data_IF_579400790146
#
_entry.id   IF_579400790146
#
_cell.length_a   1.000
_cell.length_b   1.000
_cell.length_c   1.000
_cell.angle_alpha   90.00
_cell.angle_beta   90.00
_cell.angle_gamma   90.00
#
_symmetry.space_group_name_H-M   'P 1'
#
loop_
_entity.id
_entity.type
_entity.pdbx_description
1 polymer ?
#
# COMPACT_ATOMS: atom_id res chain seq x y z
N UNK A 1 37.45 -13.30 58.77
CA UNK A 1 37.01 -11.65 59.25
C UNK A 1 35.74 -11.30 58.19
N UNK A 2 35.38 -11.50 56.91
CA UNK A 2 34.45 -10.92 56.59
C UNK A 2 32.93 -11.63 57.10
N UNK A 3 32.96 -13.09 57.10
CA UNK A 3 31.86 -13.77 57.19
C UNK A 3 31.45 -13.72 58.91
N UNK A 4 32.18 -13.55 59.79
CA UNK A 4 31.90 -13.24 61.09
C UNK A 4 30.73 -11.95 61.01
N UNK A 5 31.40 -10.81 60.51
CA UNK A 5 31.27 -9.44 60.26
C UNK A 5 29.73 -9.66 59.59
N UNK A 6 29.26 -10.19 58.60
CA UNK A 6 28.44 -10.45 57.72
C UNK A 6 27.20 -11.10 58.35
N UNK A 7 27.63 -12.16 58.75
CA UNK A 7 26.84 -12.83 60.25
C UNK A 7 26.07 -12.39 61.58
N UNK A 8 27.05 -11.31 61.70
CA UNK A 8 26.53 -10.41 62.96
C UNK A 8 25.72 -9.64 62.47
N UNK A 9 25.80 -8.47 61.14
CA UNK A 9 25.23 -7.66 60.68
C UNK A 9 23.83 -8.23 60.69
N UNK A 10 23.20 -9.45 59.72
CA UNK A 10 22.41 -10.29 59.77
C UNK A 10 21.11 -10.71 61.12
N UNK A 11 22.05 -11.07 62.01
CA UNK A 11 21.89 -10.95 63.58
C UNK A 11 20.93 -9.63 64.03
N UNK A 12 21.79 -9.10 64.15
CA UNK A 12 21.19 -7.38 64.80
C UNK A 12 19.98 -7.03 63.69
N UNK A 13 20.15 -7.19 62.47
CA UNK A 13 18.68 -6.53 61.71
C UNK A 13 17.68 -7.79 61.97
N UNK A 14 17.67 -9.08 62.27
CA UNK A 14 17.02 -9.78 62.24
C UNK A 14 16.05 -9.45 63.61
N UNK A 15 17.09 -9.63 64.45
CA UNK A 15 16.47 -9.24 65.88
C UNK A 15 15.78 -7.94 66.24
N UNK A 16 16.14 -7.00 65.16
CA UNK A 16 15.68 -5.75 64.90
C UNK A 16 14.31 -5.82 64.28
N UNK A 17 14.42 -6.46 63.22
CA UNK A 17 12.84 -7.06 62.51
C UNK A 17 12.07 -7.54 63.39
N UNK A 18 12.19 -8.24 64.18
CA UNK A 18 11.60 -9.39 64.95
C UNK A 18 10.44 -8.24 65.83
N UNK A 19 11.61 -7.21 67.17
CA UNK A 19 11.06 -6.83 67.60
C UNK A 19 9.98 -5.51 66.91
N UNK A 20 10.31 -4.94 66.14
CA UNK A 20 9.67 -4.12 65.38
C UNK A 20 8.26 -4.75 65.03
N UNK A 21 8.21 -5.98 64.48
CA UNK A 21 6.68 -6.74 64.33
C UNK A 21 6.04 -6.82 65.08
N UNK A 22 6.84 -7.44 66.62
CA UNK A 22 6.17 -7.58 67.66
C UNK A 22 5.82 -6.26 68.38
N UNK A 23 6.29 -5.13 68.47
CA UNK A 23 5.39 -4.17 68.68
C UNK A 23 4.62 -3.33 67.72
N UNK A 24 4.42 -3.76 66.37
CA UNK A 24 3.28 -3.34 65.54
C UNK A 24 1.94 -4.21 66.12
N UNK A 25 2.36 -5.73 66.39
CA UNK A 25 1.31 -6.37 66.14
C UNK A 25 0.55 -6.00 67.71
N UNK A 26 0.94 -5.61 68.87
CA UNK A 26 0.32 -5.13 69.73
C UNK A 26 1.20 -6.27 70.98
N UNK A 27 1.75 -7.33 70.45
CA UNK A 27 2.45 -8.51 71.44
C UNK A 27 3.00 -7.87 72.54
N UNK A 28 3.96 -6.80 72.16
CA UNK A 28 3.95 -6.12 73.11
C UNK A 28 3.95 -4.72 73.38
N UNK A 29 3.15 -4.85 74.59
CA UNK A 29 2.14 -3.79 75.21
C UNK A 29 2.57 -2.56 75.88
N UNK A 30 3.99 -2.38 75.68
CA UNK A 30 4.81 -2.12 76.94
C UNK A 30 5.48 -0.93 75.70
N UNK A 31 5.31 -0.64 74.45
CA UNK A 31 6.19 0.33 73.66
C UNK A 31 5.81 1.24 74.00
N UNK A 32 6.02 2.45 73.86
CA UNK A 32 5.28 3.85 73.20
C UNK A 32 5.31 3.78 72.24
N UNK A 33 4.60 4.65 71.06
CA UNK A 33 4.95 4.66 69.67
C UNK A 33 5.48 5.41 69.14
N UNK A 34 5.94 6.37 69.87
CA UNK A 34 7.06 7.12 69.08
C UNK A 34 8.68 6.16 69.06
N UNK A 35 8.59 5.32 69.75
CA UNK A 35 9.75 4.42 69.84
C UNK A 35 9.70 2.99 69.10
N UNK A 36 8.20 3.12 68.63
CA UNK A 36 8.04 2.28 67.33
C UNK A 36 7.81 2.66 65.84
N UNK A 37 7.42 3.83 65.85
CA UNK A 37 7.81 4.92 64.80
C UNK A 37 9.60 5.03 64.16
N UNK A 38 10.31 5.07 64.98
CA UNK A 38 11.82 5.42 64.53
C UNK A 38 12.18 3.79 64.58
N UNK A 39 11.90 2.88 65.17
CA UNK A 39 12.34 1.44 64.81
C UNK A 39 12.09 0.75 63.69
N UNK A 40 10.47 1.07 62.72
CA UNK A 40 10.06 0.73 61.56
C UNK A 40 10.55 1.52 60.94
N UNK A 41 10.78 2.99 61.09
CA UNK A 41 11.51 3.87 60.21
C UNK A 41 13.37 3.81 59.37
N UNK A 42 13.37 2.92 61.04
CA UNK A 42 15.10 2.43 60.39
C UNK A 42 15.22 1.10 59.98
N UNK A 43 14.13 0.07 60.06
CA UNK A 43 14.19 -1.11 58.97
C UNK A 43 14.04 -0.97 57.84
N UNK A 44 12.74 0.13 57.87
CA UNK A 44 12.84 0.41 55.76
C UNK A 44 13.89 0.69 55.85
N UNK A 45 14.65 1.73 56.42
CA UNK A 45 16.25 2.39 55.34
C UNK A 45 17.14 0.98 55.23
N UNK A 46 17.08 0.42 56.33
CA UNK A 46 18.12 -1.25 56.01
C UNK A 46 17.76 -1.67 54.94
N UNK A 47 16.21 -2.24 54.65
CA UNK A 47 15.77 -2.79 53.64
C UNK A 47 16.41 -1.95 52.50
N UNK A 48 15.94 -1.02 52.38
CA UNK A 48 16.05 -0.39 51.43
C UNK A 48 17.89 -0.03 50.68
N UNK A 49 18.77 -0.57 51.57
CA UNK A 49 20.18 -0.10 51.53
C UNK A 49 20.64 -1.56 50.93
N UNK A 50 20.19 -2.70 52.18
CA UNK A 50 20.41 -3.75 51.49
C UNK A 50 20.19 -4.06 50.03
N UNK A 51 18.98 -3.98 49.43
CA UNK A 51 18.03 -4.00 47.81
C UNK A 51 19.50 -3.30 47.09
N UNK A 52 19.50 -2.13 47.72
CA UNK A 52 20.37 -1.15 46.68
C UNK A 52 22.24 -1.96 46.45
N UNK A 53 22.51 -2.43 47.69
CA UNK A 53 23.58 -2.89 47.63
C UNK A 53 23.74 -4.30 46.98
N UNK A 54 22.78 -5.43 47.30
CA UNK A 54 22.48 -6.59 46.10
C UNK A 54 22.36 -6.36 44.96
N UNK A 55 21.98 -5.09 44.41
CA UNK A 55 21.82 -4.72 43.11
C UNK A 55 22.97 -4.35 42.41
N UNK A 56 23.40 -3.59 42.95
CA UNK A 56 25.03 -3.25 42.63
C UNK A 56 26.13 -4.45 42.77
N UNK A 57 25.73 -5.37 43.56
CA UNK A 57 26.99 -6.56 43.80
C UNK A 57 26.32 -7.66 42.72
N UNK A 58 25.03 -7.13 42.40
CA UNK A 58 24.91 -8.54 40.98
C UNK A 58 25.32 -8.12 39.94
N UNK A 59 25.90 -8.98 39.33
CA UNK A 59 26.75 -8.91 37.85
C UNK A 59 25.73 -9.36 37.33
N UNK A 60 24.96 -8.86 36.76
CA UNK A 60 23.86 -8.48 35.76
C UNK A 60 24.15 -9.17 34.18
N UNK A 61 25.59 -9.00 34.38
CA UNK A 61 26.38 -9.29 33.10
C UNK A 61 26.28 -10.80 32.81
N UNK A 62 25.62 -11.87 32.82
CA UNK A 62 25.48 -13.51 33.05
C UNK A 62 25.37 -13.39 31.24
N UNK A 63 27.24 -13.77 31.10
CA UNK A 63 27.75 -14.57 30.12
C UNK A 63 26.66 -14.67 29.32
N UNK A 64 26.68 -13.84 28.13
CA UNK A 64 26.30 -13.99 26.55
C UNK A 64 26.73 -15.34 25.92
N UNK A 65 25.57 -16.31 26.11
CA UNK A 65 25.98 -17.73 25.60
C UNK A 65 25.87 -17.57 23.66
N UNK A 66 27.11 -17.02 23.37
CA UNK A 66 27.21 -16.98 21.79
C UNK A 66 26.86 -17.63 20.96
N UNK A 67 27.99 -19.51 21.50
CA UNK A 67 27.80 -20.38 21.34
C UNK A 67 25.89 -21.00 20.67
N UNK A 68 24.74 -20.49 21.58
CA UNK A 68 23.71 -20.84 21.06
C UNK A 68 23.49 -19.85 19.86
N UNK A 69 23.97 -18.39 19.77
CA UNK A 69 23.92 -17.85 18.43
C UNK A 69 24.14 -18.21 17.08
N UNK A 70 25.24 -18.44 17.68
CA UNK A 70 25.88 -18.96 16.31
C UNK A 70 25.18 -20.61 15.59
N UNK A 71 25.08 -21.32 16.71
CA UNK A 71 24.39 -22.38 16.41
C UNK A 71 22.88 -22.33 15.65
N UNK A 72 22.01 -20.85 15.99
CA UNK A 72 21.19 -20.68 15.09
C UNK A 72 21.27 -19.96 14.13
N UNK A 73 21.95 -19.05 14.11
CA UNK A 73 22.86 -18.87 12.75
C UNK A 73 23.08 -19.79 11.65
N UNK A 74 23.86 -20.70 12.34
CA UNK A 74 23.94 -21.92 11.24
C UNK A 74 25.87 -21.42 11.12
N UNK A 75 26.09 -21.04 11.72
CA UNK A 75 28.13 -20.49 11.64
C UNK A 75 28.56 -22.21 12.20
N UNK A 76 29.32 -22.62 11.56
CA UNK A 76 29.95 -23.91 11.91
C UNK A 76 31.28 -23.63 12.02
N UNK A 77 31.64 -22.39 12.10
CA UNK A 77 32.58 -22.01 11.87
C UNK A 77 33.88 -22.09 13.25
N UNK A 78 34.85 -22.97 13.24
CA UNK A 78 35.81 -22.79 14.88
C UNK A 78 36.39 -21.16 15.11
N UNK A 79 36.88 -20.91 13.91
CA UNK A 79 37.44 -19.58 14.69
C UNK A 79 35.96 -18.46 15.12
N UNK A 80 34.48 -18.50 14.75
CA UNK A 80 33.95 -18.02 15.37
C UNK A 80 33.87 -18.15 16.92
N UNK A 81 33.83 -19.05 17.62
CA UNK A 81 33.39 -19.91 18.64
C UNK A 81 34.94 -19.43 19.44
N UNK A 82 36.13 -18.61 19.01
CA UNK A 82 37.72 -18.94 19.58
C UNK A 82 37.56 -17.49 20.00
N UNK A 83 36.85 -16.40 18.91
CA UNK A 83 36.13 -14.89 19.25
C UNK A 83 35.28 -14.50 18.57
N UNK A 84 34.09 -14.51 19.12
CA UNK A 84 32.84 -14.05 18.87
C UNK A 84 32.89 -12.54 18.15
N UNK A 85 33.00 -11.79 19.50
CA UNK A 85 32.84 -10.55 19.13
C UNK A 85 33.58 -10.10 17.87
N UNK A 86 35.34 -10.70 17.21
CA UNK A 86 36.00 -10.32 16.20
C UNK A 86 35.32 -10.52 14.74
N UNK A 87 34.63 -12.01 15.02
CA UNK A 87 34.49 -12.63 14.18
C UNK A 87 33.17 -11.83 13.40
N UNK A 88 31.94 -11.09 14.43
CA UNK A 88 31.51 -10.48 14.18
C UNK A 88 31.31 -9.09 13.78
N UNK A 89 31.94 -8.27 14.39
CA UNK A 89 32.72 -6.93 13.89
C UNK A 89 33.78 -7.31 12.50
N UNK A 90 34.15 -8.47 12.07
CA UNK A 90 34.47 -8.88 10.34
C UNK A 90 33.47 -9.26 9.39
N UNK A 91 32.16 -9.81 9.78
CA UNK A 91 31.27 -10.18 8.89
C UNK A 91 31.08 -9.22 8.86
N UNK A 92 30.50 -7.90 9.75
CA UNK A 92 29.46 -6.41 9.74
C UNK A 92 30.20 -6.10 9.06
N UNK A 93 32.11 -5.63 8.70
CA UNK A 93 32.95 -5.06 8.19
C UNK A 93 32.59 -5.50 6.50
N UNK A 94 32.56 -6.85 6.56
CA UNK A 94 32.49 -7.19 5.01
C UNK A 94 31.37 -7.45 4.63
N UNK A 95 30.43 -7.01 5.14
CA UNK A 95 28.89 -7.05 4.39
C UNK A 95 28.71 -5.75 3.89
N UNK A 96 29.28 -4.56 5.08
CA UNK A 96 28.93 -3.33 4.78
C UNK A 96 30.16 -3.04 3.61
N UNK A 97 31.22 -3.23 3.26
CA UNK A 97 32.09 -3.41 2.13
C UNK A 97 31.78 -3.87 0.87
N UNK A 98 30.39 -4.72 0.92
CA UNK A 98 29.74 -4.70 -0.33
C UNK A 98 28.64 -3.41 -0.93
N UNK A 99 29.57 -2.94 -1.36
CA UNK A 99 28.99 -1.47 -1.41
C UNK A 99 28.61 -1.74 -3.42
N UNK A 100 28.79 -2.35 -4.28
CA UNK A 100 27.76 -3.05 -5.48
C UNK A 100 26.35 -3.97 -4.91
N UNK A 101 25.91 -4.29 -3.84
CA UNK A 101 24.99 -4.63 -3.00
C UNK A 101 23.98 -3.24 -2.88
N UNK A 102 24.71 -2.91 -2.22
CA UNK A 102 23.88 -1.55 -2.12
C UNK A 102 23.85 -0.35 -3.31
N UNK A 103 24.61 -0.26 -3.96
CA UNK A 103 24.49 0.76 -5.28
C UNK A 103 23.36 -0.35 -5.95
N UNK A 104 23.49 -1.38 -6.22
CA UNK A 104 22.14 -2.27 -7.00
C UNK A 104 21.26 -2.29 -6.44
N UNK A 105 20.80 -2.18 -4.77
CA UNK A 105 19.76 -2.28 -4.18
C UNK A 105 18.74 -0.54 -4.43
N UNK A 106 20.11 0.51 -4.84
CA UNK A 106 19.45 1.76 -4.76
C UNK A 106 18.89 1.83 -5.84
N UNK A 107 20.09 1.56 -7.32
CA UNK A 107 19.39 1.70 -9.16
C UNK A 107 18.10 0.48 -9.05
N UNK A 108 17.72 -0.53 -8.56
CA UNK A 108 16.85 -1.17 -8.20
C UNK A 108 15.02 -0.71 -7.81
N UNK A 109 15.60 0.36 -6.96
CA UNK A 109 14.99 1.00 -6.47
C UNK A 109 14.54 2.59 -6.64
N UNK A 110 15.25 2.84 -7.89
CA UNK A 110 15.02 3.84 -8.49
C UNK A 110 14.15 3.50 -10.03
N UNK A 111 14.82 2.17 -10.45
CA UNK A 111 13.80 1.82 -11.79
C UNK A 111 12.60 1.28 -11.07
N UNK A 112 12.07 0.65 -9.51
CA UNK A 112 10.42 0.48 -9.79
C UNK A 112 9.92 1.51 -9.02
N UNK A 113 10.46 2.79 -8.66
CA UNK A 113 9.96 4.26 -8.11
C UNK A 113 9.78 5.00 -9.91
N UNK A 114 10.35 4.81 -11.13
CA UNK A 114 10.22 5.06 -12.32
C UNK A 114 9.04 4.10 -12.89
N UNK A 115 9.02 2.86 -12.73
CA UNK A 115 8.08 2.29 -13.36
C UNK A 115 6.64 2.48 -12.62
N UNK A 116 6.57 2.59 -11.48
CA UNK A 116 5.06 2.95 -10.56
C UNK A 116 4.78 4.27 -11.35
N UNK A 117 5.19 5.44 -11.47
CA UNK A 117 5.35 6.84 -11.66
C UNK A 117 4.31 6.37 -13.24
N UNK A 118 5.50 5.60 -14.32
CA UNK A 118 4.43 5.29 -15.49
C UNK A 118 2.97 4.66 -15.51
N UNK A 119 2.93 3.96 -14.63
CA UNK A 119 1.92 3.07 -14.00
C UNK A 119 0.54 3.65 -13.95
N UNK A 120 1.33 4.90 -12.76
CA UNK A 120 -0.11 5.37 -12.51
C UNK A 120 -0.45 7.14 -13.49
N UNK A 121 0.52 7.26 -14.61
CA UNK A 121 0.64 8.58 -15.58
C UNK A 121 -0.54 7.53 -16.50
N UNK A 122 -0.20 6.33 -17.01
CA UNK A 122 -0.95 5.51 -17.63
C UNK A 122 -2.40 4.81 -17.43
N UNK A 123 -2.43 4.75 -15.88
CA UNK A 123 -3.86 4.03 -15.06
C UNK A 123 -4.82 5.29 -15.23
N UNK A 124 -3.88 7.34 -15.32
CA UNK A 124 -4.51 8.65 -15.17
C UNK A 124 -4.89 8.83 -16.73
N UNK A 125 -3.45 8.33 -17.65
CA UNK A 125 -4.47 8.75 -19.20
C UNK A 125 -5.77 7.63 -19.64
N UNK A 126 -5.73 5.93 -19.43
CA UNK A 126 -7.09 5.54 -19.11
C UNK A 126 -7.79 6.04 -18.47
N UNK A 127 -8.26 6.73 -17.58
CA UNK A 127 -9.38 7.13 -16.90
C UNK A 127 -9.68 8.81 -17.75
N UNK A 128 -8.50 9.12 -18.02
CA UNK A 128 -8.69 10.33 -18.93
C UNK A 128 -9.84 9.94 -20.27
N UNK A 129 -9.14 8.58 -21.20
CA UNK A 129 -9.85 8.16 -22.37
C UNK A 129 -11.59 7.54 -21.95
N UNK A 130 -11.50 7.39 -21.09
CA UNK A 130 -12.62 6.35 -21.00
C UNK A 130 -13.66 7.79 -20.44
N UNK A 131 -13.35 8.70 -19.88
CA UNK A 131 -14.25 10.18 -19.59
C UNK A 131 -14.38 10.81 -20.87
N UNK A 132 -13.53 10.65 -21.54
CA UNK A 132 -13.68 11.06 -23.06
C UNK A 132 -15.09 10.30 -23.96
N UNK A 133 -14.63 8.87 -23.74
CA UNK A 133 -15.54 8.39 -24.34
C UNK A 133 -17.19 8.42 -24.02
N UNK A 134 -17.29 8.52 -22.24
CA UNK A 134 -18.79 8.52 -21.86
C UNK A 134 -19.29 9.89 -21.98
N UNK A 135 -18.21 11.03 -22.35
CA UNK A 135 -19.12 12.51 -22.97
C UNK A 135 -19.25 12.27 -24.21
N UNK A 136 -18.12 11.64 -25.04
CA UNK A 136 -18.74 11.88 -26.62
C UNK A 136 -20.11 10.95 -26.82
N UNK A 137 -20.43 9.67 -25.87
CA UNK A 137 -21.87 9.31 -25.87
C UNK A 137 -23.02 10.09 -25.18
N UNK A 138 -21.83 11.04 -24.07
CA UNK A 138 -23.44 11.71 -24.15
C UNK A 138 -24.00 12.63 -24.75
N UNK A 139 -22.93 13.51 -25.54
CA UNK A 139 -23.17 14.56 -25.90
C UNK A 139 -24.05 13.84 -27.38
N UNK A 140 -23.52 12.79 -27.82
CA UNK A 140 -24.55 12.01 -28.94
C UNK A 140 -26.23 11.86 -28.92
N UNK A 141 -26.46 11.63 -27.24
CA UNK A 141 -27.30 11.30 -26.64
C UNK A 141 -28.14 12.47 -26.81
N UNK A 142 -27.74 13.97 -26.11
CA UNK A 142 -28.72 15.09 -26.30
C UNK A 142 -28.52 15.50 -27.65
N UNK A 143 -27.52 15.85 -28.81
CA UNK A 143 -28.14 15.76 -29.79
C UNK A 143 -29.07 14.83 -30.70
N UNK A 144 -29.22 13.44 -29.97
CA UNK A 144 -30.36 12.96 -30.54
C UNK A 144 -31.80 13.39 -30.09
N UNK A 145 -32.33 13.74 -28.99
CA UNK A 145 -33.22 14.55 -28.23
C UNK A 145 -33.67 15.89 -29.14
N UNK A 146 -32.54 16.78 -29.88
CA UNK A 146 -32.59 17.66 -31.10
C UNK A 146 -33.13 17.74 -32.03
N UNK A 147 -33.08 16.17 -32.50
CA UNK A 147 -33.47 15.01 -33.59
C UNK A 147 -34.76 15.25 -33.16
N UNK A 148 -35.81 15.16 -32.22
CA UNK A 148 -36.65 14.46 -32.07
C UNK A 148 -36.60 12.53 -31.62
N UNK A 149 -35.82 11.99 -30.41
CA UNK A 149 -35.22 10.94 -30.51
C UNK A 149 -34.86 10.40 -31.24
N UNK A 150 -34.35 10.67 -32.66
CA UNK A 150 -33.83 9.68 -33.60
C UNK A 150 -32.48 10.04 -34.72
N UNK A 151 -31.81 9.79 -35.06
CA UNK A 151 -31.04 10.77 -36.20
C UNK A 151 -30.67 9.79 -37.33
N UNK A 152 -31.50 10.75 -38.43
CA UNK A 152 -31.28 10.12 -39.97
C UNK A 152 -30.31 10.61 -40.70
N UNK A 153 -29.23 9.88 -40.67
CA UNK A 153 -28.03 10.78 -41.25
C UNK A 153 -28.18 10.99 -42.97
N UNK A 154 -29.23 10.05 -43.58
CA UNK A 154 -29.19 10.57 -44.99
C UNK A 154 -29.80 11.81 -45.12
N UNK A 155 -30.21 12.88 -43.98
CA UNK A 155 -31.40 13.81 -44.30
C UNK A 155 -31.27 15.16 -43.69
N UNK A 156 -30.89 15.87 -44.42
CA UNK A 156 -30.78 17.70 -43.94
C UNK A 156 -29.05 17.35 -43.40
N UNK A 157 -27.76 17.00 -44.09
CA UNK A 157 -26.20 16.45 -43.82
C UNK A 157 -26.04 18.22 -43.23
N UNK A 158 -26.04 19.02 -43.95
CA UNK A 158 -25.48 20.37 -43.86
C UNK A 158 -25.52 21.00 -42.33
N UNK A 159 -26.84 20.65 -41.56
CA UNK A 159 -27.12 20.50 -40.31
C UNK A 159 -26.59 19.69 -39.52
N UNK A 160 -26.11 18.57 -39.77
CA UNK A 160 -25.71 17.44 -38.70
C UNK A 160 -23.99 17.16 -38.76
N UNK A 161 -22.66 18.31 -39.09
CA UNK A 161 -21.30 18.38 -39.01
C UNK A 161 -20.99 17.98 -37.82
N UNK A 162 -21.69 18.26 -36.70
CA UNK A 162 -21.32 17.78 -35.33
C UNK A 162 -21.70 16.86 -35.02
N UNK A 163 -22.99 16.02 -35.13
CA UNK A 163 -23.13 14.18 -35.40
C UNK A 163 -22.10 13.42 -36.03
N UNK A 164 -21.59 13.96 -37.25
CA UNK A 164 -20.70 13.07 -38.14
C UNK A 164 -19.48 12.97 -37.15
N UNK A 165 -19.06 14.16 -37.38
CA UNK A 165 -17.69 14.05 -36.42
C UNK A 165 -17.56 13.59 -34.99
N UNK A 166 -18.54 13.86 -34.37
CA UNK A 166 -18.96 13.04 -32.96
C UNK A 166 -18.84 11.52 -33.45
N UNK A 167 -19.84 11.02 -34.30
CA UNK A 167 -19.87 9.57 -34.98
C UNK A 167 -17.93 9.29 -35.32
N UNK A 168 -17.52 9.81 -35.60
CA UNK A 168 -16.00 9.34 -36.47
C UNK A 168 -15.36 9.38 -35.18
N UNK A 169 -15.43 9.94 -34.05
CA UNK A 169 -14.19 10.22 -32.74
C UNK A 169 -14.67 9.08 -31.85
N UNK A 170 -16.72 8.56 -32.03
CA UNK A 170 -16.75 7.29 -31.08
C UNK A 170 -16.00 5.90 -31.91
N UNK A 171 -15.84 6.04 -33.16
CA UNK A 171 -15.81 4.84 -33.80
C UNK A 171 -13.82 4.79 -33.51
N UNK A 172 -13.31 5.62 -33.77
CA UNK A 172 -12.10 5.48 -33.50
C UNK A 172 -12.43 5.13 -32.11
N UNK A 173 -12.93 5.71 -31.17
CA UNK A 173 -12.15 5.00 -29.66
C UNK A 173 -13.44 3.85 -29.34
N UNK A 174 -13.76 3.10 -30.41
CA UNK A 174 -14.05 2.07 -30.73
C UNK A 174 -13.36 1.20 -31.35
N UNK A 175 -11.60 1.35 -31.93
CA UNK A 175 -10.75 0.72 -32.76
C UNK A 175 -11.94 0.15 -33.74
N UNK A 176 -12.78 0.79 -34.38
CA UNK A 176 -13.22 0.24 -35.81
C UNK A 176 -12.80 0.72 -36.98
N UNK A 177 -12.07 1.83 -36.87
CA UNK A 177 -11.37 2.69 -37.71
C UNK A 177 -9.59 2.33 -37.64
N UNK A 178 -9.20 2.00 -38.95
CA UNK A 178 -7.86 0.96 -38.75
C UNK A 178 -6.76 1.91 -39.48
N UNK A 179 -7.30 3.16 -40.05
CA UNK A 179 -6.49 4.56 -40.70
C UNK A 179 -7.04 5.74 -40.32
N UNK A 180 -6.57 6.93 -39.97
CA UNK A 180 -7.34 8.12 -40.48
C UNK A 180 -7.90 8.19 -41.69
N UNK A 181 -7.46 7.88 -42.67
CA UNK A 181 -7.77 7.58 -44.25
C UNK A 181 -9.17 6.97 -44.06
N UNK A 182 -9.74 5.81 -43.25
CA UNK A 182 -10.76 5.67 -43.10
C UNK A 182 -11.95 6.44 -43.03
N UNK A 183 -11.67 7.75 -42.39
CA UNK A 183 -12.63 9.05 -41.99
C UNK A 183 -12.17 10.25 -42.33
N UNK A 184 -10.85 10.60 -42.67
CA UNK A 184 -10.91 11.89 -43.46
C UNK A 184 -10.50 11.77 -44.53
N UNK A 185 -10.59 12.92 -45.36
CA UNK A 185 -9.82 13.19 -46.55
C UNK A 185 -8.73 13.56 -47.07
N UNK A 186 -7.55 13.58 -47.73
CA UNK A 186 -6.60 13.82 -48.09
C UNK A 186 -5.95 15.24 -47.53
N UNK A 187 -7.28 16.13 -47.14
CA UNK A 187 -6.79 17.81 -46.96
C UNK A 187 -7.25 17.82 -45.67
N UNK A 188 -7.60 16.42 -44.74
CA UNK A 188 -7.67 16.04 -43.05
C UNK A 188 -8.97 16.92 -42.71
N UNK A 189 -10.61 16.66 -43.81
CA UNK A 189 -11.99 17.18 -43.63
C UNK A 189 -12.46 16.19 -43.83
N UNK A 190 -13.30 15.89 -42.65
CA UNK A 190 -14.13 14.15 -42.14
C UNK A 190 -14.90 14.01 -43.22
N UNK A 191 -14.70 12.62 -44.23
CA UNK A 191 -15.29 12.31 -44.82
C UNK A 191 -17.02 11.69 -44.44
N UNK A 192 -17.79 12.36 -44.43
CA UNK A 192 -19.34 11.94 -43.57
C UNK A 192 -19.89 11.17 -44.84
N UNK A 193 -19.36 10.59 -45.79
CA UNK A 193 -20.16 9.41 -46.59
C UNK A 193 -18.88 8.38 -46.02
N UNK A 194 -18.11 8.41 -45.84
CA UNK A 194 -17.09 7.33 -45.27
C UNK A 194 -17.77 7.15 -43.43
N UNK A 195 -18.03 7.84 -42.85
CA UNK A 195 -18.69 7.66 -41.46
C UNK A 195 -19.88 7.18 -41.78
N UNK A 196 -20.79 7.57 -42.67
CA UNK A 196 -21.85 6.82 -42.48
C UNK A 196 -22.10 5.47 -43.43
N UNK A 197 -21.05 4.96 -44.38
CA UNK A 197 -20.88 3.38 -44.58
C UNK A 197 -20.17 3.15 -43.48
N UNK A 198 -19.54 3.56 -42.82
CA UNK A 198 -18.74 3.23 -40.79
C UNK A 198 -20.08 2.52 -40.39
N UNK A 199 -21.13 3.60 -39.99
CA UNK A 199 -21.97 3.50 -39.36
C UNK A 199 -22.70 2.33 -40.14
N UNK A 200 -23.22 2.05 -41.29
CA UNK A 200 -24.26 1.10 -41.74
C UNK A 200 -23.14 -0.35 -41.44
N UNK A 201 -22.06 -0.53 -41.95
CA UNK A 201 -21.05 -1.69 -41.53
C UNK A 201 -21.27 -2.05 -39.81
N UNK A 202 -21.09 -0.80 -39.32
CA UNK A 202 -21.37 -1.22 -37.52
C UNK A 202 -22.53 -1.57 -37.64
N UNK A 203 -23.97 -0.97 -37.57
CA UNK A 203 -25.08 -2.00 -37.38
C UNK A 203 -25.54 -3.09 -38.06
N UNK A 204 -25.19 -3.35 -39.31
CA UNK A 204 -25.09 -4.50 -39.89
C UNK A 204 -24.64 -5.47 -38.90
N UNK A 205 -23.52 -5.28 -37.93
CA UNK A 205 -22.72 -6.43 -37.25
C UNK A 205 -23.52 -6.97 -36.44
N UNK A 206 -24.93 -6.14 -35.46
CA UNK A 206 -25.33 -6.48 -34.36
C UNK A 206 -27.13 -6.91 -35.19
N UNK A 207 -27.33 -6.35 -36.52
CA UNK A 207 -28.91 -5.76 -36.71
C UNK A 207 -28.64 -6.71 -38.38
N UNK A 208 -29.76 -7.73 -38.49
CA UNK A 208 -30.66 -7.85 -39.74
C UNK A 208 -32.09 -7.12 -39.65
N UNK A 209 -32.02 -6.20 -41.13
CA UNK A 209 -33.21 -5.88 -41.42
C UNK A 209 -33.67 -6.44 -42.69
N UNK A 210 -35.10 -6.35 -43.04
CA UNK A 210 -35.61 -6.71 -44.00
C UNK A 210 -35.01 -6.17 -44.90
N UNK A 211 -35.09 -6.08 -46.77
CA UNK A 211 -35.00 -5.14 -48.12
C UNK A 211 -35.46 -4.22 -47.94
N UNK A 212 -37.06 -4.10 -47.34
CA UNK A 212 -37.71 -2.65 -47.17
C UNK A 212 -37.32 -1.76 -46.03
N UNK A 213 -36.53 -2.55 -45.50
CA UNK A 213 -35.96 -1.18 -44.10
C UNK A 213 -34.53 -0.93 -44.35
N UNK A 214 -33.86 -1.44 -44.98
CA UNK A 214 -32.45 -0.69 -45.51
C UNK A 214 -32.06 0.61 -45.09
N UNK A 215 -33.41 1.57 -45.03
CA UNK A 215 -32.66 2.84 -44.84
C UNK A 215 -32.91 3.49 -43.54
N UNK A 216 -33.77 2.13 -42.81
CA UNK A 216 -33.17 2.57 -41.03
C UNK A 216 -31.71 2.29 -40.94
N UNK A 217 -30.64 1.56 -41.73
CA UNK A 217 -29.71 1.49 -41.02
C UNK A 217 -28.45 2.75 -41.17
N UNK A 218 -29.07 3.93 -41.62
CA UNK A 218 -28.86 5.28 -41.52
C UNK A 218 -29.58 5.75 -40.84
N UNK A 219 -30.18 4.99 -39.38
CA UNK A 219 -30.91 6.13 -38.19
C UNK A 219 -30.21 5.56 -36.95
N UNK A 220 -30.07 6.48 -36.71
CA UNK A 220 -29.47 6.21 -35.24
C UNK A 220 -30.30 6.34 -34.26
N UNK A 221 -30.48 5.14 -33.15
CA UNK A 221 -31.62 5.12 -32.40
C UNK A 221 -30.71 4.81 -30.87
N UNK A 222 -32.06 4.81 -29.58
CA UNK A 222 -31.01 5.04 -28.45
C UNK A 222 -30.39 3.81 -28.34
N UNK A 223 -31.04 2.57 -28.49
CA UNK A 223 -30.68 1.46 -28.74
C UNK A 223 -29.25 1.16 -29.32
N UNK A 224 -28.70 2.09 -30.07
CA UNK A 224 -27.60 2.06 -31.18
C UNK A 224 -26.29 2.57 -29.85
N UNK A 225 -26.80 3.75 -29.24
CA UNK A 225 -26.20 4.23 -28.81
C UNK A 225 -25.69 3.40 -27.41
N UNK A 226 -26.54 2.84 -26.97
CA UNK A 226 -26.45 1.47 -25.90
C UNK A 226 -25.62 0.19 -25.98
N UNK A 227 -25.56 -0.57 -27.30
CA UNK A 227 -24.97 -1.02 -28.32
C UNK A 227 -23.35 -0.32 -27.96
N UNK A 228 -22.89 1.07 -28.43
CA UNK A 228 -21.80 1.91 -28.15
C UNK A 228 -21.17 1.54 -27.29
N UNK A 229 -22.08 1.82 -26.36
CA UNK A 229 -21.74 1.83 -24.39
C UNK A 229 -20.91 0.26 -24.37
N UNK A 230 -22.01 -0.49 -24.85
CA UNK A 230 -21.42 -2.49 -24.33
C UNK A 230 -20.31 -2.66 -24.79
N UNK A 231 -20.12 -2.04 -26.53
CA UNK A 231 -19.18 -2.75 -27.14
C UNK A 231 -17.69 -1.93 -26.39
N UNK A 232 -17.75 -0.75 -26.22
CA UNK A 232 -16.66 0.13 -25.47
C UNK A 232 -16.08 -0.60 -24.49
N UNK A 233 -17.13 -0.79 -23.07
CA UNK A 233 -17.09 -1.33 -22.23
C UNK A 233 -16.39 -2.75 -21.99
N UNK A 234 -17.06 -3.70 -22.94
CA UNK A 234 -16.59 -5.16 -23.62
C UNK A 234 -14.86 -4.95 -24.21
N UNK A 235 -14.61 -3.99 -24.93
CA UNK A 235 -13.21 -3.54 -25.34
C UNK A 235 -11.85 -3.55 -24.14
N UNK A 236 -12.78 -2.33 -23.34
CA UNK A 236 -11.75 -2.44 -21.96
C UNK A 236 -11.44 -3.02 -21.11
N UNK A 237 -11.96 -4.20 -21.17
CA UNK A 237 -12.33 -5.42 -20.39
C UNK A 237 -11.62 -6.35 -20.68
N UNK A 238 -10.62 -6.38 -22.25
CA UNK A 238 -9.55 -7.70 -22.85
C UNK A 238 -8.55 -6.78 -22.51
#
# INVERSE_FOLDING_TARGET
MEKVLFWTFIGIFSITAIITLLGITGVLKSIKERYLNVLFTSLILEVVAAVLILFKSTDFSSETNYSSLFDKAGIADEAALADPEGYILTQLTENNKNSDALQQRDSLSELLKEARQLLEDCEGEVGQLDKSFFTKISRLRILMYDFDGYITLNFREDGKKEVFTLLGSIFESLQLVNSEKDLYLDNNELNTAAVKSKYNSYKRSYISLPLEKQNQYYIIFQSDIAKMLRDYLDLIKE
#
